data_IF_125257569872
#
_entry.id   IF_125257569872
#
_cell.length_a   1.000
_cell.length_b   1.000
_cell.length_c   1.000
_cell.angle_alpha   90.00
_cell.angle_beta   90.00
_cell.angle_gamma   90.00
#
_symmetry.space_group_name_H-M   'P 1'
#
loop_
_entity.id
_entity.type
_entity.pdbx_description
1 polymer ?
#
# COMPACT_ATOMS: atom_id res chain seq x y z
N UNK A 1 -14.79 16.16 -17.50
CA UNK A 1 -13.42 15.53 -17.04
C UNK A 1 -12.78 15.43 -15.90
N UNK A 2 -12.17 14.21 -15.41
CA UNK A 2 -11.14 14.38 -14.34
C UNK A 2 -10.31 14.42 -14.75
N UNK A 3 -9.30 15.90 -14.24
CA UNK A 3 -8.39 16.52 -14.77
C UNK A 3 -6.89 15.41 -13.80
N UNK A 4 -6.44 15.00 -14.65
CA UNK A 4 -5.45 13.84 -14.34
C UNK A 4 -4.39 14.43 -13.27
N UNK A 5 -3.92 15.51 -13.75
CA UNK A 5 -2.54 16.68 -12.68
C UNK A 5 -3.66 17.02 -11.24
N UNK A 6 -4.84 17.01 -10.95
CA UNK A 6 -5.50 16.87 -9.57
C UNK A 6 -5.30 15.33 -8.63
N UNK A 7 -5.82 14.84 -9.49
CA UNK A 7 -5.67 13.61 -9.48
C UNK A 7 -4.00 13.10 -8.65
N UNK A 8 -3.28 13.22 -9.33
CA UNK A 8 -1.55 12.91 -9.02
C UNK A 8 -1.32 13.42 -8.16
N UNK A 9 -1.74 15.26 -7.83
CA UNK A 9 -1.29 16.42 -6.75
C UNK A 9 -2.30 15.97 -5.17
N UNK A 10 -3.57 15.53 -5.27
CA UNK A 10 -4.27 14.67 -4.66
C UNK A 10 -3.76 13.69 -4.20
N UNK A 11 -3.06 12.43 -4.83
CA UNK A 11 -2.09 11.06 -4.03
C UNK A 11 -1.11 11.27 -3.53
N UNK A 12 -0.28 12.65 -4.33
CA UNK A 12 1.11 12.93 -3.80
C UNK A 12 0.48 13.55 -2.72
N UNK A 13 0.04 14.45 -2.46
CA UNK A 13 -0.28 14.77 -1.08
C UNK A 13 -0.53 13.75 0.47
N UNK A 14 -1.35 13.00 -0.21
CA UNK A 14 -2.24 11.34 0.70
C UNK A 14 -0.91 10.84 0.76
N UNK A 15 0.36 10.31 0.10
CA UNK A 15 1.13 9.39 0.24
C UNK A 15 1.84 9.52 1.82
N UNK A 16 2.55 10.87 2.15
CA UNK A 16 2.69 11.28 3.41
C UNK A 16 1.92 11.22 5.29
N UNK A 17 0.93 11.24 4.67
CA UNK A 17 -0.55 11.03 5.74
C UNK A 17 -0.74 9.55 5.74
N UNK A 18 -0.57 8.64 4.77
CA UNK A 18 -1.01 7.54 4.65
C UNK A 18 0.16 6.67 5.49
N UNK A 19 1.73 6.97 5.68
CA UNK A 19 3.03 6.66 5.91
C UNK A 19 2.83 7.33 7.60
N UNK A 20 2.39 8.14 7.77
CA UNK A 20 2.17 8.76 9.17
C UNK A 20 1.55 7.88 9.86
N UNK A 21 0.32 7.65 9.57
CA UNK A 21 -0.76 6.61 9.84
C UNK A 21 -0.44 5.46 10.34
N UNK A 22 0.25 5.01 8.94
CA UNK A 22 1.09 3.21 8.81
C UNK A 22 2.32 3.44 10.14
N UNK A 23 2.89 4.27 11.03
CA UNK A 23 3.77 4.62 11.47
C UNK A 23 3.11 4.33 12.91
N UNK A 24 2.01 5.55 13.13
CA UNK A 24 1.44 5.49 14.24
C UNK A 24 0.85 4.21 15.11
N UNK A 25 0.14 3.72 13.60
CA UNK A 25 -0.58 2.46 14.16
C UNK A 25 0.44 1.20 14.34
N UNK A 26 1.12 0.82 13.70
CA UNK A 26 2.39 -0.10 14.17
C UNK A 26 3.09 0.47 15.85
N UNK A 27 3.47 1.55 15.65
CA UNK A 27 3.70 1.91 17.32
C UNK A 27 2.77 1.88 18.25
N UNK A 28 1.82 2.31 18.35
CA UNK A 28 0.47 1.84 19.60
C UNK A 28 0.32 0.17 18.86
N UNK A 29 0.55 -0.33 18.46
CA UNK A 29 0.39 -2.06 18.47
C UNK A 29 1.64 -2.23 19.74
N UNK A 30 2.81 -1.75 19.30
CA UNK A 30 4.17 -2.34 20.10
C UNK A 30 3.85 -1.55 21.44
N UNK A 31 3.11 -0.51 21.74
CA UNK A 31 3.21 0.24 22.96
C UNK A 31 3.96 1.06 23.16
N UNK A 32 4.77 1.38 21.79
CA UNK A 32 5.75 2.93 21.58
C UNK A 32 5.38 4.01 21.40
N UNK A 33 5.85 4.75 22.17
CA UNK A 33 5.85 6.28 22.21
C UNK A 33 5.53 7.16 20.59
N UNK A 34 4.40 7.87 20.43
CA UNK A 34 4.51 8.47 19.28
C UNK A 34 4.94 10.01 19.26
N UNK A 35 5.82 9.95 17.95
CA UNK A 35 6.32 11.76 18.27
C UNK A 35 5.70 12.53 17.88
N UNK A 36 5.68 13.85 17.88
CA UNK A 36 4.93 15.26 17.79
C UNK A 36 4.72 15.08 16.17
N UNK A 37 3.24 15.40 15.71
CA UNK A 37 3.24 15.36 14.34
C UNK A 37 3.84 16.32 13.09
N UNK A 38 4.27 17.42 13.81
CA UNK A 38 5.14 18.55 13.30
C UNK A 38 6.38 17.95 13.05
N UNK A 39 7.05 17.30 13.95
CA UNK A 39 8.65 16.88 13.69
C UNK A 39 8.39 15.21 13.09
N UNK A 40 7.56 14.78 12.87
CA UNK A 40 7.25 13.69 11.99
C UNK A 40 7.47 13.82 10.51
N UNK A 41 6.12 14.91 10.25
CA UNK A 41 6.29 15.31 8.63
C UNK A 41 7.43 15.46 8.09
N UNK A 42 8.09 16.62 8.98
CA UNK A 42 9.69 17.42 8.63
C UNK A 42 10.39 16.16 7.74
N UNK A 43 10.66 15.20 8.63
CA UNK A 43 11.66 14.53 8.59
C UNK A 43 10.98 13.13 7.34
N UNK A 44 9.54 13.29 7.15
CA UNK A 44 9.28 12.42 6.69
C UNK A 44 9.59 13.18 5.03
N UNK A 45 9.31 14.36 4.55
CA UNK A 45 9.47 14.98 3.70
C UNK A 45 11.12 14.72 3.06
N UNK A 46 11.81 15.34 3.96
CA UNK A 46 13.56 14.98 3.68
C UNK A 46 13.83 13.90 3.36
N UNK A 47 13.34 12.80 4.43
CA UNK A 47 13.50 10.94 3.02
C UNK A 47 12.54 10.62 2.23
N UNK A 48 11.71 10.90 1.97
CA UNK A 48 10.85 10.95 1.02
C UNK A 48 11.32 10.41 -0.50
N UNK A 49 12.56 11.48 -0.90
CA UNK A 49 12.85 11.42 -2.06
C UNK A 49 14.32 11.14 -2.17
N UNK A 50 14.93 10.77 -1.63
CA UNK A 50 16.05 9.89 -0.85
C UNK A 50 15.59 8.09 -1.33
N UNK A 51 14.65 7.59 -0.71
CA UNK A 51 14.05 6.30 -0.66
C UNK A 51 13.22 6.54 -1.90
N UNK A 52 12.41 7.39 -2.54
CA UNK A 52 12.07 6.53 -4.16
C UNK A 52 13.18 6.43 -4.79
N UNK A 53 14.62 6.86 -4.88
CA UNK A 53 15.45 6.47 -5.46
C UNK A 53 15.71 4.90 -5.86
N UNK A 54 15.80 4.45 -4.43
CA UNK A 54 16.21 3.31 -3.68
C UNK A 54 15.31 2.00 -4.12
N UNK A 55 13.98 2.99 -4.22
CA UNK A 55 13.17 1.46 -3.89
C UNK A 55 12.12 1.59 -5.52
N UNK A 56 12.96 1.81 -6.83
CA UNK A 56 12.92 2.30 -8.42
C UNK A 56 12.97 0.79 -9.07
N UNK A 57 13.00 -0.39 -8.11
CA UNK A 57 12.48 -1.78 -8.33
C UNK A 57 11.25 -2.53 -8.34
N UNK A 58 11.01 -2.10 -7.06
CA UNK A 58 9.42 -1.59 -6.07
C UNK A 58 8.78 -0.99 -7.55
N UNK A 59 8.79 0.27 -7.80
CA UNK A 59 7.67 0.96 -8.56
C UNK A 59 7.71 0.31 -9.77
N UNK A 60 9.01 -0.31 -10.68
CA UNK A 60 8.90 -0.90 -11.55
C UNK A 60 8.14 -2.28 -11.88
N UNK A 61 8.18 -2.75 -10.74
CA UNK A 61 7.53 -4.22 -10.17
C UNK A 61 6.01 -4.16 -10.35
N UNK A 62 5.70 -2.70 -9.61
CA UNK A 62 4.05 -2.94 -9.27
C UNK A 62 3.75 -1.92 -10.58
N UNK A 63 4.66 -1.21 -11.42
CA UNK A 63 4.10 -0.49 -12.77
C UNK A 63 3.55 -2.06 -13.50
N UNK A 64 4.90 -3.14 -13.68
CA UNK A 64 4.34 -4.08 -14.54
C UNK A 64 3.40 -4.72 -13.94
N UNK A 65 3.11 -5.16 -13.20
CA UNK A 65 1.78 -5.53 -12.66
C UNK A 65 0.69 -5.27 -12.64
N UNK A 66 0.62 -3.77 -12.28
CA UNK A 66 -0.45 -3.06 -13.42
C UNK A 66 -1.07 -3.32 -14.48
N UNK A 67 0.37 -3.34 -15.31
CA UNK A 67 0.11 -3.10 -16.75
C UNK A 67 -0.31 -4.66 -16.97
N UNK A 68 0.22 -5.57 -16.33
CA UNK A 68 -0.24 -7.02 -16.73
C UNK A 68 -1.68 -6.79 -16.19
N UNK A 69 -2.30 -6.95 -14.92
CA UNK A 69 -3.74 -6.83 -14.61
C UNK A 69 -4.66 -5.80 -15.60
N UNK A 70 -4.13 -4.90 -15.96
CA UNK A 70 -5.12 -3.49 -17.12
C UNK A 70 -5.13 -4.83 -18.16
N UNK A 71 -4.02 -5.03 -18.71
CA UNK A 71 -4.42 -5.99 -20.24
C UNK A 71 -5.00 -7.70 -19.86
N UNK A 72 -5.39 -7.93 -18.90
CA UNK A 72 -5.89 -9.04 -18.43
C UNK A 72 -7.05 -9.33 -18.62
N UNK A 73 -7.00 -7.94 -17.49
CA UNK A 73 -8.62 -7.14 -17.50
C UNK A 73 -9.42 -7.18 -18.81
N UNK A 74 -8.65 -6.55 -20.16
CA UNK A 74 -9.27 -6.23 -21.30
C UNK A 74 -9.87 -7.89 -22.08
N UNK A 75 -9.39 -8.70 -21.52
CA UNK A 75 -10.01 -10.31 -22.42
C UNK A 75 -10.60 -11.17 -21.53
N UNK A 76 -11.55 -11.24 -22.61
CA UNK A 76 -12.70 -11.85 -21.07
C UNK A 76 -12.33 -13.12 -20.96
N UNK A 77 -11.74 -14.32 -21.32
CA UNK A 77 -11.39 -15.21 -20.83
C UNK A 77 -10.15 -15.52 -19.95
N UNK A 78 -9.08 -14.52 -19.49
CA UNK A 78 -8.46 -14.25 -18.62
C UNK A 78 -8.74 -12.96 -17.46
N UNK A 79 -9.78 -11.82 -18.12
CA UNK A 79 -10.61 -11.45 -17.23
C UNK A 79 -10.41 -11.79 -15.61
N UNK A 80 -10.73 -12.62 -14.75
CA UNK A 80 -10.61 -12.99 -13.47
C UNK A 80 -9.14 -13.36 -12.96
N UNK A 81 -8.19 -13.61 -13.61
CA UNK A 81 -6.19 -13.47 -13.30
C UNK A 81 -6.52 -11.38 -13.47
N UNK A 82 -6.57 -10.51 -13.98
CA UNK A 82 -6.94 -9.59 -14.12
C UNK A 82 -7.15 -8.47 -12.71
N UNK A 83 -8.63 -9.12 -12.28
CA UNK A 83 -8.69 -9.01 -11.41
C UNK A 83 -9.01 -9.42 -10.15
N UNK A 84 -7.66 -10.78 -10.27
CA UNK A 84 -7.54 -10.90 -8.78
C UNK A 84 -5.80 -10.08 -8.69
N UNK A 85 -4.96 -9.61 -9.85
CA UNK A 85 -4.07 -9.03 -9.62
C UNK A 85 -4.37 -7.40 -9.42
N UNK A 86 -5.67 -6.88 -9.97
CA UNK A 86 -5.94 -6.05 -9.17
C UNK A 86 -5.93 -5.75 -7.40
N UNK A 87 -6.67 -6.96 -6.91
CA UNK A 87 -6.79 -7.20 -5.56
C UNK A 87 -5.60 -6.89 -5.03
N UNK A 88 -4.94 -7.69 -5.56
CA UNK A 88 -2.96 -8.37 -4.80
C UNK A 88 -2.30 -6.79 -5.21
N UNK A 89 -2.65 -5.92 -6.14
CA UNK A 89 -2.03 -4.54 -6.07
C UNK A 89 -2.56 -3.63 -5.23
N UNK A 90 -4.13 -3.83 -4.87
CA UNK A 90 -4.08 -2.93 -3.36
C UNK A 90 -3.92 -3.08 -2.89
N UNK A 91 -3.72 -4.38 -1.82
CA UNK A 91 -3.01 -4.71 -0.88
C UNK A 91 -1.71 -4.32 -1.15
N UNK A 92 -0.90 -4.19 -2.09
CA UNK A 92 0.31 -4.14 -1.98
C UNK A 92 0.38 -2.22 -1.80
N UNK A 93 -0.38 -1.54 -2.39
CA UNK A 93 -0.04 0.03 -1.87
C UNK A 93 -0.04 0.18 -0.92
N UNK A 94 -0.40 -0.71 0.06
CA UNK A 94 -0.80 -0.04 1.75
C UNK A 94 0.43 -0.60 2.11
N UNK A 95 0.56 -2.11 1.59
CA UNK A 95 1.64 -2.76 2.71
C UNK A 95 2.99 -1.88 2.37
N UNK A 96 3.19 -1.32 1.14
CA UNK A 96 4.25 -0.88 0.85
C UNK A 96 5.06 0.40 1.83
N UNK A 97 4.05 0.80 2.68
CA UNK A 97 4.25 1.45 3.76
C UNK A 97 5.27 1.27 4.94
N UNK A 98 4.48 -0.36 4.98
CA UNK A 98 5.14 -0.97 6.04
C UNK A 98 6.39 -1.09 5.54
N UNK A 99 6.53 -1.96 4.37
CA UNK A 99 7.81 -2.27 3.84
C UNK A 99 8.44 -1.51 3.53
N UNK A 100 8.73 -0.47 3.05
CA UNK A 100 9.43 0.79 3.25
C UNK A 100 10.09 1.30 4.52
N UNK A 101 9.50 1.33 5.50
CA UNK A 101 9.90 1.62 6.81
C UNK A 101 10.53 0.40 7.65
N UNK A 102 10.82 -0.87 6.89
CA UNK A 102 11.56 -1.59 7.74
C UNK A 102 12.91 -2.10 6.59
N UNK A 103 12.57 -1.36 5.62
CA UNK A 103 13.55 -0.76 4.59
C UNK A 103 13.64 -2.84 4.01
N UNK A 104 11.94 -3.18 3.50
CA UNK A 104 12.51 -4.11 3.06
C UNK A 104 12.99 -4.22 1.46
N UNK A 105 14.21 -5.50 1.09
CA UNK A 105 14.46 -5.45 -0.11
C UNK A 105 13.29 -5.57 -1.03
N UNK A 106 13.30 -5.51 -2.32
CA UNK A 106 12.37 -6.25 -3.13
C UNK A 106 12.53 -7.90 -3.23
N UNK A 107 13.22 -8.92 -3.07
CA UNK A 107 13.18 -10.13 -2.92
C UNK A 107 12.39 -10.57 -1.19
N UNK A 108 12.41 -9.74 -0.66
CA UNK A 108 11.52 -9.98 1.04
C UNK A 108 10.13 -9.70 0.61
N UNK A 109 9.93 -8.25 -0.11
CA UNK A 109 8.75 -8.20 -0.25
C UNK A 109 7.67 -8.83 -1.02
N UNK A 110 8.59 -9.63 -2.45
CA UNK A 110 8.06 -10.65 -2.79
C UNK A 110 7.39 -11.56 -1.88
N UNK A 111 8.41 -12.29 -1.36
CA UNK A 111 8.26 -13.30 -0.61
C UNK A 111 7.09 -12.99 0.61
N UNK A 112 7.44 -12.17 1.47
CA UNK A 112 6.08 -11.99 2.42
C UNK A 112 4.99 -12.10 1.45
N UNK A 113 4.52 -11.18 0.58
CA UNK A 113 3.57 -11.48 -0.42
C UNK A 113 3.08 -12.58 -1.01
N UNK A 114 4.33 -13.57 -1.04
CA UNK A 114 3.88 -15.14 -1.51
C UNK A 114 3.48 -16.01 -0.32
N UNK A 115 4.11 -15.75 0.96
CA UNK A 115 3.63 -15.98 2.19
C UNK A 115 1.99 -15.83 2.85
N UNK A 116 1.71 -14.56 2.53
CA UNK A 116 0.61 -14.31 3.20
C UNK A 116 -0.12 -13.93 1.82
N UNK A 117 -0.34 -13.68 0.88
CA UNK A 117 -1.09 -14.19 -0.42
C UNK A 117 -2.57 -14.34 0.10
N UNK A 118 -3.41 -14.98 0.83
CA UNK A 118 -4.40 -15.56 1.00
C UNK A 118 -4.70 -14.46 2.05
N UNK A 119 -4.25 -13.67 2.81
CA UNK A 119 -4.32 -12.34 3.53
C UNK A 119 -4.74 -11.17 3.07
N UNK A 120 -3.83 -11.32 2.21
CA UNK A 120 -3.54 -9.77 1.34
C UNK A 120 -4.59 -9.79 0.07
N UNK A 121 -4.82 -11.27 -0.41
CA UNK A 121 -5.45 -10.54 -1.70
C UNK A 121 -7.37 -10.71 -0.95
N UNK A 122 -7.07 -11.20 -0.34
CA UNK A 122 -8.39 -11.28 0.79
C UNK A 122 -9.30 -10.21 1.24
N UNK A 123 -8.34 -9.13 2.06
CA UNK A 123 -8.08 -7.90 2.03
C UNK A 123 -8.04 -6.95 1.16
N UNK A 124 -7.37 -7.29 -0.12
CA UNK A 124 -7.25 -6.68 -0.98
C UNK A 124 -8.87 -6.45 -2.12
N UNK A 125 -9.23 -7.74 -2.43
CA UNK A 125 -10.62 -8.09 -2.63
C UNK A 125 -11.94 -7.22 -2.18
N UNK A 126 -11.65 -7.02 -0.94
CA UNK A 126 -12.55 -6.07 0.24
C UNK A 126 -12.66 -5.08 -0.20
N UNK A 127 -11.29 -3.94 -0.35
CA UNK A 127 -11.03 -3.17 -0.54
C UNK A 127 -11.41 -2.64 -2.25
N UNK A 128 -11.11 -3.34 -3.14
CA UNK A 128 -11.68 -3.08 -4.37
C UNK A 128 -12.67 -2.73 -4.33
N UNK A 129 -13.73 -4.01 -3.58
CA UNK A 129 -15.43 -3.67 -3.84
C UNK A 129 -15.48 -2.09 -3.16
N UNK A 130 -14.93 -1.90 -2.42
CA UNK A 130 -15.37 -0.33 -1.36
C UNK A 130 -14.52 0.55 -2.40
N UNK A 131 -13.99 0.87 -3.09
CA UNK A 131 -13.84 1.82 -3.70
C UNK A 131 -14.37 2.06 -5.21
N UNK A 132 -15.44 0.93 -5.13
CA UNK A 132 -16.40 1.30 -6.31
C UNK A 132 -17.50 2.38 -5.83
N UNK A 133 -17.78 2.55 -4.29
CA UNK A 133 -18.41 3.07 -3.71
C UNK A 133 -17.85 4.62 -3.64
N UNK A 134 -18.33 5.84 -4.65
CA UNK A 134 -17.54 7.12 -4.51
C UNK A 134 -18.02 7.35 -3.30
N UNK A 135 -18.99 7.42 -1.55
CA UNK A 135 -19.11 7.91 -0.60
C UNK A 135 -17.75 6.95 0.43
N UNK A 136 -17.88 6.28 0.21
CA UNK A 136 -16.82 4.77 1.07
C UNK A 136 -15.54 4.85 0.36
N UNK A 137 -15.09 5.29 -0.85
CA UNK A 137 -13.92 5.56 -1.53
C UNK A 137 -12.81 6.51 -1.13
N UNK A 138 -13.85 7.54 -0.81
CA UNK A 138 -12.77 8.58 0.21
C UNK A 138 -12.33 7.98 1.95
N UNK A 139 -13.22 7.25 2.05
CA UNK A 139 -12.49 6.55 3.70
C UNK A 139 -11.26 5.32 3.35
N UNK A 140 -11.45 4.71 2.24
CA UNK A 140 -10.72 3.64 1.51
C UNK A 140 -9.02 3.99 1.96
N UNK A 141 -8.93 5.37 1.44
CA UNK A 141 -6.61 5.87 2.03
C UNK A 141 -6.49 5.13 3.50
N UNK A 142 -7.26 6.03 4.75
CA UNK A 142 -6.92 5.64 6.11
C UNK A 142 -7.31 4.33 6.74
N UNK A 143 -8.96 3.71 5.75
CA UNK A 143 -9.00 2.46 6.57
C UNK A 143 -8.11 1.24 6.24
N UNK A 144 -8.13 1.26 4.69
CA UNK A 144 -6.89 0.44 3.90
C UNK A 144 -5.34 0.38 4.82
N UNK A 145 -4.82 1.65 4.90
CA UNK A 145 -3.49 1.99 5.17
C UNK A 145 -3.73 1.03 6.83
N UNK A 146 -4.88 1.83 7.87
CA UNK A 146 -5.21 0.64 9.22
C UNK A 146 -5.35 -0.82 8.71
N UNK A 147 -5.96 -1.19 7.80
CA UNK A 147 -5.74 -2.81 8.29
C UNK A 147 -4.61 -3.68 7.63
N UNK A 148 -3.99 -3.35 6.70
CA UNK A 148 -3.03 -3.74 6.32
C UNK A 148 -1.63 -3.30 7.02
N UNK A 149 -1.56 -2.42 7.76
CA UNK A 149 -0.56 -2.23 8.88
C UNK A 149 -0.67 -2.83 9.83
N UNK A 150 -1.93 -3.02 10.39
CA UNK A 150 -2.31 -4.47 11.45
C UNK A 150 -1.68 -5.56 10.83
N UNK A 151 -2.52 -5.93 9.78
CA UNK A 151 -2.54 -7.47 9.44
C UNK A 151 -0.60 -7.85 9.14
N UNK A 152 -0.11 -7.03 8.78
CA UNK A 152 1.75 -7.13 8.53
C UNK A 152 2.34 -6.92 9.82
N UNK A 153 1.60 -5.96 10.65
CA UNK A 153 2.41 -6.16 12.33
C UNK A 153 2.36 -7.83 12.73
N UNK A 154 1.02 -8.69 12.97
CA UNK A 154 0.61 -9.64 13.06
C UNK A 154 1.16 -10.39 12.81
N UNK A 155 1.41 -10.53 10.98
CA UNK A 155 1.92 -11.81 10.27
C UNK A 155 3.20 -11.77 10.82
N UNK A 156 4.15 -10.88 11.25
CA UNK A 156 5.50 -10.47 11.89
C UNK A 156 6.23 -10.59 13.22
N UNK A 157 5.09 -10.43 14.22
CA UNK A 157 4.97 -10.93 15.63
C UNK A 157 4.92 -12.37 15.54
N UNK A 158 3.53 -12.79 15.22
CA UNK A 158 3.63 -14.31 15.13
C UNK A 158 4.82 -15.23 14.78
N UNK A 159 5.84 -14.90 14.16
CA UNK A 159 6.96 -14.93 13.21
C UNK A 159 8.51 -15.30 14.51
N UNK A 160 8.18 -14.71 15.24
CA UNK A 160 9.59 -14.40 16.99
C UNK A 160 9.19 -15.13 17.82
#
# INVERSE_FOLDING_TARGET
>A
MVNWTFVLVVTLIACPFNDILSSRIEKQMRGESTLDLGQTFSRLIAKLFFTLFNELKKILFIGFLSLLSFVFGYIPLIAPIGIFLAMVLLAVEFLDYSWSRHDLKFGECVSDLKKNIAGYSFGGAFFFIMVSVPLINLFVPPMATSYFTTLWVKNHESRN
#
